data_IF_816378314181
#
_entry.id   IF_816378314181
#
_cell.length_a   1.000
_cell.length_b   1.000
_cell.length_c   1.000
_cell.angle_alpha   90.00
_cell.angle_beta   90.00
_cell.angle_gamma   90.00
#
_symmetry.space_group_name_H-M   'P 1'
#
loop_
_entity.id
_entity.type
_entity.pdbx_description
1 polymer ?
#
# COMPACT_ATOMS: atom_id res chain seq x y z
N UNK A 1 -3.08 -4.11 -3.99
CA UNK A 1 -2.22 -4.05 -3.35
C UNK A 1 -1.59 -5.04 -2.33
N UNK A 2 -0.67 -5.48 -2.06
CA UNK A 2 -0.34 -6.83 -1.12
C UNK A 2 0.22 -6.23 -0.20
N UNK A 3 -0.31 -6.60 1.04
CA UNK A 3 0.00 -5.51 2.38
C UNK A 3 1.09 -6.42 2.82
N UNK A 4 2.37 -5.76 3.01
CA UNK A 4 3.93 -5.86 3.23
C UNK A 4 3.25 -5.90 5.69
N UNK A 5 4.82 -6.14 5.40
CA UNK A 5 5.21 -6.12 6.81
C UNK A 5 4.32 -5.12 8.10
N UNK A 6 4.06 -4.64 9.09
CA UNK A 6 3.67 -3.59 9.97
C UNK A 6 4.57 -3.15 9.90
N UNK A 7 4.62 -1.53 10.22
CA UNK A 7 5.42 -0.41 10.22
C UNK A 7 4.99 -0.04 11.50
N UNK A 8 6.08 0.32 12.73
CA UNK A 8 5.98 0.78 13.76
C UNK A 8 5.76 1.88 13.89
N UNK A 9 4.51 2.07 14.82
CA UNK A 9 3.49 3.62 14.68
C UNK A 9 4.71 4.52 15.81
N UNK A 10 4.98 5.52 15.14
CA UNK A 10 6.21 6.49 16.10
C UNK A 10 4.84 6.85 16.97
N UNK A 11 3.45 7.04 17.53
CA UNK A 11 2.28 7.58 17.90
C UNK A 11 2.23 6.91 19.73
N UNK A 12 2.24 7.69 20.26
CA UNK A 12 1.75 7.28 21.63
C UNK A 12 0.07 6.29 21.52
N UNK A 13 -0.17 5.33 22.39
CA UNK A 13 -1.68 4.34 21.86
C UNK A 13 -2.21 5.35 22.21
N UNK A 14 -2.72 6.66 22.56
CA UNK A 14 -3.53 7.16 22.39
C UNK A 14 -4.24 7.58 21.30
N UNK A 15 -3.93 7.10 19.68
CA UNK A 15 -4.64 7.93 18.92
C UNK A 15 -4.90 6.39 18.01
N UNK A 16 -6.45 6.16 18.08
CA UNK A 16 -6.73 5.29 17.04
C UNK A 16 -6.97 5.27 15.45
N UNK A 17 -5.62 5.16 15.52
CA UNK A 17 -5.17 5.34 13.60
C UNK A 17 -5.22 4.04 13.47
N UNK A 18 -5.35 3.78 12.10
CA UNK A 18 -5.20 2.84 11.41
C UNK A 18 -3.78 2.06 11.15
N UNK A 19 -3.48 0.70 11.20
CA UNK A 19 -2.12 0.52 10.97
C UNK A 19 -1.54 1.05 9.65
N UNK A 20 -0.32 1.65 10.05
CA UNK A 20 0.75 1.72 8.42
C UNK A 20 0.94 0.27 7.87
N UNK A 21 1.35 -0.18 6.81
CA UNK A 21 1.94 -1.31 6.24
C UNK A 21 2.83 -0.98 5.22
N UNK A 22 3.91 -1.64 5.00
CA UNK A 22 4.76 -1.40 3.79
C UNK A 22 3.68 -1.92 2.66
N UNK A 23 4.13 -1.64 1.22
CA UNK A 23 3.47 -2.62 -0.02
C UNK A 23 4.53 -3.25 0.05
N UNK A 24 4.39 -4.84 0.01
CA UNK A 24 5.08 -5.80 -0.83
C UNK A 24 4.82 -5.54 -2.41
N UNK A 25 3.73 -5.70 -2.92
CA UNK A 25 3.58 -5.60 -4.32
C UNK A 25 2.08 -4.51 -4.58
N UNK A 26 2.64 -4.08 -5.99
CA UNK A 26 1.65 -2.93 -6.56
C UNK A 26 1.19 -3.84 -7.90
N UNK A 27 -0.31 -4.18 -8.27
CA UNK A 27 -1.06 -4.66 -9.44
C UNK A 27 -2.04 -4.12 -10.08
N UNK A 28 -1.80 -3.04 -11.06
CA UNK A 28 -3.06 -2.78 -11.68
C UNK A 28 -3.59 -3.60 -12.42
N UNK A 29 -5.06 -3.69 -12.09
CA UNK A 29 -6.04 -4.40 -12.60
C UNK A 29 -5.63 -5.88 -13.41
N UNK A 30 -5.72 -7.01 -12.23
CA UNK A 30 -5.23 -8.13 -12.80
C UNK A 30 -6.59 -8.88 -13.15
N UNK A 31 -6.35 -9.47 -14.10
CA UNK A 31 -7.42 -10.63 -14.41
C UNK A 31 -8.27 -11.16 -13.53
N UNK A 32 -9.70 -11.84 -13.94
CA UNK A 32 -10.49 -12.15 -12.99
C UNK A 32 -10.06 -13.08 -12.39
N UNK A 33 -9.23 -14.31 -12.91
CA UNK A 33 -8.80 -15.58 -11.82
C UNK A 33 -7.72 -14.80 -10.75
N UNK A 34 -6.99 -14.28 -10.94
CA UNK A 34 -5.84 -13.31 -10.18
C UNK A 34 -6.75 -12.56 -9.25
N UNK A 35 -7.53 -12.03 -9.83
CA UNK A 35 -8.51 -11.33 -8.79
C UNK A 35 -9.03 -11.94 -7.81
N UNK A 36 -9.65 -13.10 -8.16
CA UNK A 36 -10.52 -14.15 -6.74
C UNK A 36 -9.03 -14.68 -6.37
N UNK A 37 -8.21 -14.66 -6.24
CA UNK A 37 -6.96 -15.36 -5.06
C UNK A 37 -6.56 -14.34 -4.13
N UNK A 38 -6.61 -12.96 -5.38
CA UNK A 38 -6.30 -11.87 -3.94
C UNK A 38 -7.46 -11.72 -2.59
N UNK A 39 -8.96 -11.86 -3.41
CA UNK A 39 -9.89 -12.25 -2.15
C UNK A 39 -9.41 -12.99 -1.28
N UNK A 40 -9.01 -14.43 -1.89
CA UNK A 40 -9.52 -15.37 -1.24
C UNK A 40 -7.86 -15.36 0.00
N UNK A 41 -6.59 -14.49 -0.60
CA UNK A 41 -5.64 -14.60 0.31
C UNK A 41 -5.63 -13.46 1.37
N UNK A 42 -7.11 -12.75 1.64
CA UNK A 42 -7.33 -11.65 2.41
C UNK A 42 -6.28 -10.44 2.89
N UNK A 43 -4.97 -10.13 1.98
CA UNK A 43 -3.85 -9.67 2.01
C UNK A 43 -4.15 -8.49 1.39
N UNK A 44 -5.01 -8.55 0.36
CA UNK A 44 -4.95 -7.67 -0.77
C UNK A 44 -6.04 -6.81 -0.15
N UNK A 45 -5.20 -5.18 -0.64
CA UNK A 45 -6.45 -4.28 -0.63
C UNK A 45 -6.43 -3.32 -1.72
N UNK A 46 -7.41 -2.67 -2.48
CA UNK A 46 -8.18 -2.20 -3.47
C UNK A 46 -7.05 -0.79 -3.80
N UNK A 47 -6.41 -0.61 -4.39
CA UNK A 47 -5.76 0.85 -4.44
C UNK A 47 -6.84 1.88 -4.81
N UNK A 48 -7.36 3.04 -3.81
CA UNK A 48 -8.43 3.80 -4.33
C UNK A 48 -8.24 5.03 -5.04
N UNK A 49 -6.50 5.22 -5.82
CA UNK A 49 -6.56 6.14 -6.44
C UNK A 49 -5.97 7.61 -5.27
N UNK A 50 -5.69 7.28 -4.35
CA UNK A 50 -5.11 8.59 -3.51
C UNK A 50 -3.34 7.65 -2.94
N UNK A 51 -2.76 9.45 -3.21
CA UNK A 51 -1.55 9.06 -3.15
C UNK A 51 -0.81 10.28 -2.28
N UNK A 52 -0.26 10.79 -1.11
CA UNK A 52 0.50 11.52 -0.52
C UNK A 52 1.86 11.01 -0.09
N UNK A 53 2.77 11.97 -0.71
CA UNK A 53 4.13 12.35 -0.61
C UNK A 53 4.80 13.40 -0.80
N UNK A 54 5.96 13.04 -0.16
CA UNK A 54 6.66 14.68 -0.38
C UNK A 54 6.97 15.12 -1.92
N UNK A 55 6.62 16.63 -2.18
CA UNK A 55 7.25 16.65 -3.65
C UNK A 55 8.71 16.64 -3.77
N UNK A 56 9.72 16.43 -3.24
CA UNK A 56 10.73 16.11 -3.49
C UNK A 56 10.87 14.81 -3.82
N UNK A 57 10.33 13.88 -3.03
CA UNK A 57 10.73 12.38 -3.09
C UNK A 57 10.28 11.83 -4.23
N UNK A 58 8.93 12.54 -4.75
CA UNK A 58 8.50 11.96 -5.84
C UNK A 58 9.14 12.39 -7.22
N UNK A 59 9.30 13.46 -6.93
CA UNK A 59 10.26 14.17 -8.50
C UNK A 59 12.09 13.29 -8.55
N UNK A 60 11.81 13.38 -7.71
CA UNK A 60 13.38 11.99 -7.55
C UNK A 60 13.26 10.84 -8.14
N UNK A 61 12.16 10.24 -7.57
CA UNK A 61 11.59 8.63 -7.99
C UNK A 61 11.18 9.03 -9.67
N UNK A 62 10.65 9.66 -10.21
CA UNK A 62 9.94 9.79 -11.41
C UNK A 62 11.43 10.35 -12.31
N UNK A 63 12.48 10.71 -11.86
CA UNK A 63 13.89 11.28 -12.85
C UNK A 63 14.84 9.65 -12.79
N UNK A 64 14.35 8.69 -11.87
CA UNK A 64 15.08 7.41 -12.33
C UNK A 64 14.58 6.47 -12.76
N UNK A 65 13.36 6.70 -13.62
CA UNK A 65 12.41 5.90 -14.24
C UNK A 65 13.47 5.73 -15.89
#
# INVERSE_FOLDING_TARGET
MQQGERLPSGSPPSQSGAAVHSVAMFREKPPLSVAQEYLTAGNFLWNAGIFVWKAATILEALAQQ
#
